data_IF_753029376635
#
_entry.id   IF_753029376635
#
_cell.length_a   1.000
_cell.length_b   1.000
_cell.length_c   1.000
_cell.angle_alpha   90.00
_cell.angle_beta   90.00
_cell.angle_gamma   90.00
#
_symmetry.space_group_name_H-M   'P 1'
#
loop_
_entity.id
_entity.type
_entity.pdbx_description
1 polymer ?
#
# COMPACT_ATOMS: atom_id res chain seq x y z
N UNK A 1 48.42 -59.24 55.78
CA UNK A 1 47.71 -58.60 56.42
C UNK A 1 47.52 -56.71 55.85
N UNK A 2 46.51 -56.21 54.94
CA UNK A 2 46.05 -54.97 54.87
C UNK A 2 45.75 -53.89 55.47
N UNK A 3 46.89 -53.22 56.51
CA UNK A 3 46.29 -52.11 57.56
C UNK A 3 45.34 -51.10 56.53
N UNK A 4 44.42 -51.29 57.46
CA UNK A 4 43.45 -50.64 56.83
C UNK A 4 43.82 -49.06 57.63
N UNK A 5 43.66 -47.62 57.29
CA UNK A 5 43.88 -46.66 58.32
C UNK A 5 42.53 -45.82 58.28
N UNK A 6 41.67 -45.80 59.29
CA UNK A 6 40.44 -45.09 59.43
C UNK A 6 41.06 -43.69 59.53
N UNK A 7 40.84 -42.69 59.19
CA UNK A 7 40.79 -41.36 59.10
C UNK A 7 39.58 -40.80 59.68
N UNK A 8 39.72 -40.47 60.94
CA UNK A 8 38.80 -39.83 61.95
C UNK A 8 38.31 -38.13 61.18
N UNK A 9 37.81 -38.67 60.75
CA UNK A 9 36.98 -37.32 60.12
C UNK A 9 36.16 -36.27 61.37
N UNK A 10 36.52 -35.34 61.38
CA UNK A 10 36.28 -34.18 62.21
C UNK A 10 34.68 -33.20 62.07
N UNK A 11 33.67 -33.97 62.58
CA UNK A 11 32.10 -33.42 62.37
C UNK A 11 32.50 -31.98 62.34
N UNK A 12 33.15 -31.39 62.92
CA UNK A 12 32.79 -30.03 62.98
C UNK A 12 33.41 -29.27 61.49
N UNK A 13 34.50 -29.98 61.05
CA UNK A 13 34.71 -29.47 59.35
C UNK A 13 33.50 -29.85 58.73
N UNK A 14 32.82 -31.28 58.53
CA UNK A 14 31.82 -31.56 57.52
C UNK A 14 31.03 -30.60 58.02
N UNK A 15 30.72 -29.75 59.18
CA UNK A 15 29.46 -28.91 59.07
C UNK A 15 29.91 -27.52 58.76
N UNK A 16 31.49 -27.67 58.71
CA UNK A 16 31.94 -26.09 58.13
C UNK A 16 32.06 -25.94 56.25
N UNK A 17 32.02 -26.95 56.14
CA UNK A 17 32.09 -27.25 54.53
C UNK A 17 30.37 -27.27 53.87
N UNK A 18 29.30 -28.22 54.69
CA UNK A 18 28.30 -27.88 54.44
C UNK A 18 27.68 -26.51 54.60
N UNK A 19 28.04 -25.87 55.52
CA UNK A 19 27.23 -24.37 55.36
C UNK A 19 27.91 -23.53 54.49
N UNK A 20 29.37 -24.13 53.97
CA UNK A 20 29.90 -22.94 53.00
C UNK A 20 29.80 -23.33 51.35
N UNK A 21 29.22 -24.58 51.32
CA UNK A 21 28.31 -24.73 50.55
C UNK A 21 26.79 -24.38 49.85
N UNK A 22 26.10 -24.26 50.82
CA UNK A 22 25.18 -23.42 51.17
C UNK A 22 24.88 -22.22 51.02
N UNK A 23 26.08 -21.33 51.25
CA UNK A 23 25.94 -20.41 51.56
C UNK A 23 26.76 -19.64 49.74
N UNK A 24 27.30 -20.36 49.40
CA UNK A 24 27.61 -20.68 47.56
C UNK A 24 26.56 -20.60 47.16
N UNK A 25 25.80 -21.84 47.37
CA UNK A 25 24.27 -21.86 46.10
C UNK A 25 23.32 -20.86 46.97
N UNK A 26 23.18 -20.66 47.44
CA UNK A 26 22.83 -19.03 47.98
C UNK A 26 22.94 -17.92 46.99
N UNK A 27 24.19 -17.33 47.51
CA UNK A 27 24.58 -16.59 46.57
C UNK A 27 24.65 -16.37 44.87
N UNK A 28 24.75 -17.71 44.31
CA UNK A 28 24.92 -18.25 43.10
C UNK A 28 23.48 -18.03 42.35
N UNK A 29 22.49 -18.53 43.30
CA UNK A 29 20.72 -18.18 43.21
C UNK A 29 20.42 -16.57 43.28
N UNK A 30 21.25 -16.05 44.16
CA UNK A 30 20.97 -13.93 44.25
C UNK A 30 21.58 -13.99 42.95
N UNK A 31 22.58 -14.23 42.46
CA UNK A 31 23.11 -13.38 41.10
C UNK A 31 22.76 -14.09 39.92
N UNK A 32 22.09 -15.40 39.54
CA UNK A 32 21.71 -15.96 38.74
C UNK A 32 20.21 -15.04 38.46
N UNK A 33 19.19 -14.67 39.55
CA UNK A 33 18.22 -13.73 39.83
C UNK A 33 18.54 -12.51 38.81
N UNK A 34 19.34 -11.98 39.81
CA UNK A 34 19.94 -10.54 39.42
C UNK A 34 20.60 -10.54 37.83
N UNK A 35 21.04 -11.60 37.16
CA UNK A 35 21.47 -11.42 35.80
C UNK A 35 20.06 -11.09 35.57
N UNK A 36 18.76 -12.19 35.53
CA UNK A 36 18.19 -12.63 34.42
C UNK A 36 17.14 -11.13 34.69
N UNK A 37 16.56 -10.96 35.85
CA UNK A 37 16.27 -9.31 35.90
C UNK A 37 16.96 -8.28 35.18
N UNK A 38 18.26 -7.61 34.86
CA UNK A 38 18.67 -6.88 34.70
C UNK A 38 18.77 -7.37 33.08
N UNK A 39 18.73 -8.20 32.67
CA UNK A 39 18.53 -8.96 31.35
C UNK A 39 16.96 -8.30 30.95
N UNK A 40 16.40 -9.14 31.25
CA UNK A 40 14.69 -8.45 31.36
C UNK A 40 14.81 -7.12 31.12
N UNK A 41 15.03 -6.02 31.97
CA UNK A 41 15.04 -5.14 32.50
C UNK A 41 16.06 -4.08 31.23
N UNK A 42 16.83 -4.76 30.48
CA UNK A 42 17.72 -3.97 29.13
C UNK A 42 16.71 -4.23 28.47
N UNK A 43 16.20 -5.30 28.20
CA UNK A 43 14.93 -5.58 26.59
C UNK A 43 13.60 -5.48 26.59
N UNK A 44 13.26 -4.54 27.95
CA UNK A 44 12.09 -3.80 28.15
C UNK A 44 12.41 -2.52 27.59
N UNK A 45 13.68 -2.27 28.46
CA UNK A 45 13.89 -0.59 27.39
C UNK A 45 14.30 -0.21 25.91
N UNK A 46 15.05 -1.59 25.71
CA UNK A 46 15.17 -1.66 24.58
C UNK A 46 14.07 -1.46 23.41
N UNK A 47 13.04 -2.65 23.94
CA UNK A 47 11.48 -2.31 23.31
C UNK A 47 10.49 -0.93 23.59
N UNK A 48 11.07 -0.06 24.77
CA UNK A 48 10.35 0.99 24.49
C UNK A 48 10.95 2.08 23.93
N UNK A 49 12.69 1.37 23.66
CA UNK A 49 13.41 2.65 22.84
C UNK A 49 13.03 2.56 21.24
N UNK A 50 12.77 1.50 21.08
CA UNK A 50 12.22 0.70 19.49
C UNK A 50 10.80 1.38 19.32
N UNK A 51 10.13 1.18 20.35
CA UNK A 51 8.38 1.19 20.29
C UNK A 51 8.54 3.03 20.31
N UNK A 52 9.07 3.87 21.06
CA UNK A 52 9.02 5.33 21.02
C UNK A 52 9.50 5.90 19.54
N UNK A 53 10.50 4.98 18.92
CA UNK A 53 11.16 5.43 17.93
C UNK A 53 10.35 5.25 16.66
N UNK A 54 9.34 3.82 16.37
CA UNK A 54 8.58 3.50 15.40
C UNK A 54 7.22 4.42 15.82
N UNK A 55 6.97 4.69 17.17
CA UNK A 55 5.61 5.76 17.00
C UNK A 55 5.43 7.45 16.72
N UNK A 56 6.39 7.71 15.62
CA UNK A 56 6.47 8.75 15.22
C UNK A 56 7.21 8.91 14.18
N UNK A 57 7.78 8.00 13.12
CA UNK A 57 7.89 8.31 12.01
C UNK A 57 7.26 8.54 10.87
N UNK A 58 6.05 9.61 10.82
CA UNK A 58 5.53 9.88 9.53
C UNK A 58 5.97 10.00 8.22
N UNK A 59 5.74 9.34 7.45
CA UNK A 59 5.83 9.22 6.15
C UNK A 59 5.39 10.67 4.78
N UNK A 60 6.19 10.77 4.43
CA UNK A 60 5.54 11.83 3.62
C UNK A 60 5.54 11.34 2.16
N UNK A 61 4.47 11.24 1.53
CA UNK A 61 3.91 9.77 0.13
C UNK A 61 3.34 11.03 -0.73
N UNK A 62 3.93 11.58 -1.55
CA UNK A 62 3.16 11.67 -3.04
C UNK A 62 2.89 10.91 -3.38
N UNK A 63 1.49 11.21 -4.53
CA UNK A 63 1.32 10.02 -5.67
C UNK A 63 0.67 11.03 -6.81
N UNK A 64 1.16 10.36 -7.57
CA UNK A 64 0.82 11.15 -9.04
C UNK A 64 -0.08 10.40 -9.67
N UNK A 65 -1.20 11.17 -10.96
CA UNK A 65 -2.41 10.87 -10.93
C UNK A 65 -2.10 11.05 -12.60
N UNK A 66 -2.10 9.80 -13.40
CA UNK A 66 -2.34 9.96 -14.70
C UNK A 66 -3.37 9.29 -15.09
N UNK A 67 -3.61 9.37 -16.58
CA UNK A 67 -4.62 8.45 -16.95
C UNK A 67 -4.32 7.81 -18.26
N UNK A 68 -4.55 8.58 -19.58
CA UNK A 68 -4.32 8.33 -20.83
C UNK A 68 -3.20 8.57 -21.33
N UNK A 69 -1.73 7.66 -21.33
CA UNK A 69 -0.97 8.17 -22.53
C UNK A 69 -0.50 8.08 -23.98
N UNK A 70 -0.87 9.42 -24.92
CA UNK A 70 -1.00 9.20 -25.99
C UNK A 70 0.13 10.30 -26.46
N UNK A 71 0.46 9.74 -27.80
CA UNK A 71 1.21 10.17 -28.92
C UNK A 71 0.26 11.38 -30.10
N UNK A 72 -0.88 11.13 -30.66
CA UNK A 72 -1.53 11.86 -31.13
C UNK A 72 -2.31 13.20 -30.81
N UNK A 73 -2.54 13.44 -29.53
CA UNK A 73 -2.98 14.90 -28.85
C UNK A 73 -2.53 14.66 -27.32
N UNK A 74 -3.16 15.83 -26.77
CA UNK A 74 -2.81 16.30 -25.32
C UNK A 74 -4.23 17.23 -24.85
N UNK A 75 -3.97 16.74 -23.75
CA UNK A 75 -5.25 17.26 -22.78
C UNK A 75 -5.00 17.25 -21.02
N UNK A 76 -5.93 17.76 -20.51
CA UNK A 76 -5.98 18.06 -19.16
C UNK A 76 -5.56 16.28 -18.25
N UNK A 77 -5.98 15.37 -18.82
CA UNK A 77 -5.87 13.91 -18.39
C UNK A 77 -4.99 12.78 -19.73
N UNK A 78 -4.30 13.55 -20.91
CA UNK A 78 -3.18 13.28 -21.88
C UNK A 78 -2.22 13.52 -21.76
N UNK A 79 -1.28 12.23 -21.49
CA UNK A 79 0.46 12.82 -21.57
C UNK A 79 0.64 12.10 -22.63
N UNK A 80 2.22 13.29 -23.05
CA UNK A 80 2.70 12.52 -23.99
C UNK A 80 3.71 11.48 -23.47
N UNK A 81 4.00 9.85 -24.38
CA UNK A 81 5.08 9.11 -23.32
C UNK A 81 6.33 9.41 -23.10
N UNK A 82 6.84 10.53 -24.33
CA UNK A 82 8.24 11.52 -23.80
C UNK A 82 8.21 12.17 -22.75
N UNK A 83 7.48 12.84 -22.23
CA UNK A 83 6.14 13.58 -20.84
C UNK A 83 6.73 12.40 -19.64
N UNK A 84 5.69 11.63 -19.55
CA UNK A 84 5.60 10.18 -18.97
C UNK A 84 7.34 9.60 -18.34
N UNK A 85 8.16 9.87 -20.03
CA UNK A 85 9.48 9.15 -19.59
C UNK A 85 10.81 10.24 -18.63
N UNK A 86 10.23 11.29 -19.06
CA UNK A 86 11.20 12.51 -18.15
C UNK A 86 10.49 12.51 -16.39
N UNK A 87 9.15 12.18 -16.61
CA UNK A 87 8.73 12.13 -15.40
C UNK A 87 9.28 10.98 -14.44
N UNK A 88 9.87 10.02 -15.46
CA UNK A 88 10.10 9.09 -14.59
C UNK A 88 11.95 9.15 -14.41
N UNK A 89 12.43 9.74 -15.43
CA UNK A 89 13.69 9.92 -14.63
C UNK A 89 14.25 11.22 -13.75
N UNK A 90 12.82 12.05 -13.83
CA UNK A 90 13.06 13.59 -12.92
C UNK A 90 12.46 12.65 -11.02
N UNK A 91 11.84 11.56 -11.21
CA UNK A 91 11.57 11.08 -9.61
C UNK A 91 12.72 10.41 -9.34
N UNK A 92 13.25 9.25 -10.15
CA UNK A 92 14.67 8.26 -10.20
C UNK A 92 15.79 9.62 -9.75
N UNK A 93 15.92 10.42 -10.68
CA UNK A 93 17.17 11.72 -10.16
C UNK A 93 17.32 11.95 -8.60
N UNK A 94 15.46 12.43 -8.36
CA UNK A 94 15.49 12.60 -6.96
C UNK A 94 15.52 11.81 -5.96
N UNK A 95 15.92 10.51 -6.37
CA UNK A 95 15.85 9.37 -5.05
C UNK A 95 14.69 8.89 -5.08
N UNK A 96 13.89 9.06 -5.10
CA UNK A 96 12.31 8.32 -4.64
C UNK A 96 12.11 6.94 -5.96
N UNK A 97 11.66 6.37 -4.73
CA UNK A 97 11.46 5.04 -5.35
C UNK A 97 9.77 4.49 -5.48
N UNK A 98 9.33 3.84 -6.27
CA UNK A 98 7.71 3.10 -6.61
C UNK A 98 7.69 2.23 -5.63
N UNK A 99 6.48 2.52 -4.87
CA UNK A 99 5.24 1.86 -4.14
C UNK A 99 3.92 1.14 -4.84
N UNK A 100 3.61 -0.13 -4.48
CA UNK A 100 2.34 -0.27 -4.92
C UNK A 100 1.32 0.26 -3.56
N UNK A 101 -0.38 0.39 -3.91
CA UNK A 101 -1.27 0.26 -2.56
C UNK A 101 -0.81 -0.94 -1.85
N UNK A 102 -0.05 -1.64 -2.59
CA UNK A 102 -0.29 -3.04 -1.30
C UNK A 102 0.77 -3.12 -0.59
N UNK A 103 1.51 -1.86 -0.78
CA UNK A 103 3.28 -2.25 0.09
C UNK A 103 3.09 -1.08 0.72
N UNK A 104 1.94 -0.17 0.53
CA UNK A 104 1.62 0.82 1.81
C UNK A 104 0.81 0.56 2.27
N UNK A 105 -0.09 -0.25 2.19
CA UNK A 105 -0.83 -1.16 2.95
C UNK A 105 -0.37 -1.94 4.14
N UNK A 106 0.64 -2.89 3.23
CA UNK A 106 1.22 -3.57 4.84
C UNK A 106 2.41 -2.60 5.33
N UNK A 107 2.78 -1.81 5.04
CA UNK A 107 3.60 -0.63 5.61
C UNK A 107 2.73 -0.60 6.90
N UNK A 108 1.34 -0.08 6.77
CA UNK A 108 0.50 0.69 7.25
C UNK A 108 0.14 -0.19 8.39
N UNK A 109 -0.47 -1.76 8.15
CA UNK A 109 -0.95 -2.81 8.96
C UNK A 109 -0.40 -3.79 9.35
N UNK A 110 0.98 -4.12 8.30
CA UNK A 110 1.52 -5.17 8.95
C UNK A 110 3.31 -5.44 9.47
N UNK A 111 3.46 -3.95 9.62
CA UNK A 111 4.92 -3.45 9.96
C UNK A 111 5.91 -3.73 9.11
N UNK A 112 5.85 -3.54 7.69
CA UNK A 112 6.84 -4.05 6.61
C UNK A 112 7.57 -2.70 6.74
N UNK A 113 8.45 -2.31 6.03
CA UNK A 113 9.16 -0.79 5.43
C UNK A 113 8.98 -0.53 4.08
N UNK A 114 9.19 0.58 3.93
CA UNK A 114 8.88 1.06 3.24
C UNK A 114 10.36 1.69 2.78
N UNK A 115 10.82 2.48 0.98
CA UNK A 115 11.75 2.73 0.78
C UNK A 115 12.46 3.75 2.00
N UNK A 116 13.02 4.94 2.05
CA UNK A 116 13.10 6.06 2.34
C UNK A 116 12.23 7.28 1.99
N UNK A 117 12.25 7.28 0.71
CA UNK A 117 11.06 8.41 0.02
C UNK A 117 10.85 7.64 -0.98
N UNK A 118 8.98 7.09 -0.88
CA UNK A 118 8.36 6.97 -1.30
C UNK A 118 7.32 7.57 -1.98
N UNK A 119 6.65 6.84 -3.22
CA UNK A 119 5.92 7.33 -4.28
C UNK A 119 5.42 6.84 -5.42
N UNK A 120 3.95 6.76 -5.31
CA UNK A 120 3.23 5.80 -5.83
C UNK A 120 2.21 6.86 -7.44
N UNK A 121 2.90 5.81 -8.47
CA UNK A 121 2.25 6.29 -9.45
C UNK A 121 1.41 5.47 -10.03
N UNK A 122 -0.14 6.47 -10.37
CA UNK A 122 -1.42 5.88 -10.19
C UNK A 122 -1.55 6.14 -11.88
N UNK A 123 -2.32 5.32 -12.41
CA UNK A 123 -3.48 5.54 -13.81
C UNK A 123 -4.93 5.18 -13.52
N UNK A 124 -5.41 5.95 -13.97
CA UNK A 124 -6.49 5.75 -13.66
C UNK A 124 -7.99 5.13 -15.35
N UNK A 125 -8.70 4.84 -15.35
CA UNK A 125 -9.70 4.37 -16.04
C UNK A 125 -9.60 3.01 -16.64
N UNK A 126 -8.01 2.31 -16.92
CA UNK A 126 -7.72 1.29 -17.39
C UNK A 126 -7.71 1.58 -18.87
N UNK A 127 -6.99 2.55 -19.55
CA UNK A 127 -6.60 2.15 -20.92
C UNK A 127 -5.70 1.63 -21.19
N UNK A 128 -5.77 1.37 -22.73
CA UNK A 128 -4.51 0.47 -23.33
C UNK A 128 -3.39 1.16 -23.71
N UNK A 129 -3.89 2.12 -23.35
CA UNK A 129 -2.20 2.79 -23.88
C UNK A 129 -1.23 3.01 -22.65
N UNK A 130 -1.60 2.38 -21.68
CA UNK A 130 -1.11 2.33 -20.13
C UNK A 130 -0.22 0.83 -20.68
N UNK A 131 -0.82 0.05 -21.35
CA UNK A 131 -0.14 -1.45 -21.72
C UNK A 131 0.85 -0.81 -22.58
N UNK A 132 0.37 0.10 -23.58
CA UNK A 132 1.30 0.13 -25.20
C UNK A 132 2.22 1.44 -24.64
N UNK A 133 2.44 2.03 -23.76
CA UNK A 133 3.36 3.01 -23.60
C UNK A 133 4.03 3.46 -22.28
N UNK A 134 2.89 3.18 -21.16
CA UNK A 134 3.47 3.39 -19.26
C UNK A 134 4.52 1.96 -19.30
N UNK A 135 3.46 1.10 -19.48
CA UNK A 135 4.18 -0.61 -19.28
C UNK A 135 6.04 -0.75 -20.19
N UNK A 136 6.48 -0.40 -21.00
CA UNK A 136 7.59 -0.24 -21.40
C UNK A 136 8.64 0.45 -20.56
N UNK A 137 7.69 1.54 -20.42
CA UNK A 137 8.96 2.76 -19.46
C UNK A 137 8.92 2.72 -17.93
N UNK A 138 7.89 1.59 -17.57
CA UNK A 138 8.15 1.03 -16.12
C UNK A 138 9.42 0.33 -16.12
N UNK A 139 9.23 -0.88 -16.93
CA UNK A 139 9.93 -1.78 -16.78
C UNK A 139 11.78 -0.99 -16.93
N UNK A 140 11.89 -0.01 -18.18
CA UNK A 140 13.19 0.42 -18.61
C UNK A 140 13.45 1.42 -17.01
N UNK A 141 12.73 1.76 -16.34
CA UNK A 141 13.38 2.63 -15.53
C UNK A 141 13.25 1.93 -14.14
N UNK A 142 12.59 0.71 -13.90
CA UNK A 142 12.65 -0.77 -12.61
C UNK A 142 11.39 0.25 -11.61
N UNK A 143 10.29 0.82 -12.10
CA UNK A 143 9.04 1.08 -11.25
C UNK A 143 8.04 0.24 -11.35
N UNK A 144 7.13 0.81 -10.36
CA UNK A 144 5.69 0.29 -10.16
C UNK A 144 4.64 1.64 -10.35
N UNK A 145 3.39 0.80 -10.43
CA UNK A 145 2.81 1.77 -11.17
C UNK A 145 1.27 0.81 -10.22
N UNK A 146 0.19 1.73 -10.20
CA UNK A 146 -1.28 1.14 -9.75
C UNK A 146 -2.03 1.51 -10.64
N UNK A 147 -3.01 0.71 -11.31
CA UNK A 147 -3.75 1.29 -12.36
C UNK A 147 -5.46 0.93 -11.66
N UNK A 148 -6.28 1.65 -11.76
CA UNK A 148 -7.19 1.27 -11.40
C UNK A 148 -8.24 1.26 -12.48
N UNK A 149 -9.02 0.29 -13.01
CA UNK A 149 -9.50 0.30 -13.75
C UNK A 149 -11.62 0.64 -13.68
N UNK A 150 -12.22 0.02 -14.93
CA UNK A 150 -13.84 0.52 -14.84
C UNK A 150 -14.04 -0.74 -15.46
N UNK A 151 -14.67 -1.83 -14.60
CA UNK A 151 -14.67 -2.94 -15.34
C UNK A 151 -15.97 -2.91 -16.48
N UNK A 152 -16.78 -1.79 -16.74
CA UNK A 152 -17.63 -1.79 -17.93
C UNK A 152 -17.07 -1.66 -18.97
N UNK A 153 -15.84 -0.60 -19.28
CA UNK A 153 -15.45 -0.23 -20.08
C UNK A 153 -14.13 -1.75 -20.84
N UNK A 154 -13.33 -2.83 -19.52
CA UNK A 154 -13.10 -3.85 -19.43
C UNK A 154 -13.76 -4.97 -20.39
N UNK A 155 -15.00 -5.21 -19.65
CA UNK A 155 -15.80 -6.16 -20.47
C UNK A 155 -16.15 -5.71 -21.88
N UNK A 156 -16.54 -4.50 -22.16
CA UNK A 156 -16.73 -3.97 -23.52
C UNK A 156 -15.60 -4.58 -24.33
N UNK A 157 -14.39 -4.33 -24.00
CA UNK A 157 -12.87 -4.66 -24.73
C UNK A 157 -12.48 -6.16 -24.68
N UNK A 158 -13.04 -6.29 -23.40
CA UNK A 158 -12.66 -7.91 -23.81
C UNK A 158 -14.08 -8.89 -24.64
N UNK A 159 -15.07 -8.07 -24.61
CA UNK A 159 -16.14 -8.58 -25.96
C UNK A 159 -15.86 -8.55 -26.96
N UNK A 160 -15.18 -7.30 -27.49
CA UNK A 160 -15.06 -7.15 -28.74
C UNK A 160 -13.46 -7.55 -29.42
N UNK A 161 -12.53 -7.83 -27.96
CA UNK A 161 -11.17 -8.10 -28.36
C UNK A 161 -10.34 -7.23 -29.05
N UNK A 162 -10.50 -6.05 -28.91
CA UNK A 162 -10.19 -4.92 -29.76
C UNK A 162 -9.11 -4.54 -28.72
N UNK A 163 -8.11 -4.18 -29.28
CA UNK A 163 -6.80 -3.60 -28.73
C UNK A 163 -5.80 -2.38 -29.52
N UNK A 164 -6.71 -1.14 -28.89
CA UNK A 164 -6.56 0.04 -29.56
C UNK A 164 -5.79 1.10 -28.60
N UNK A 165 -4.50 1.58 -29.20
CA UNK A 165 -3.92 2.81 -28.08
C UNK A 165 -4.35 3.90 -28.20
N UNK A 166 -5.43 4.32 -28.79
CA UNK A 166 -5.63 5.68 -29.53
C UNK A 166 -7.43 5.83 -28.22
N UNK A 167 -8.14 4.64 -27.95
CA UNK A 167 -9.34 4.23 -27.55
C UNK A 167 -9.38 3.61 -26.83
N UNK A 168 -8.70 2.59 -26.97
CA UNK A 168 -9.18 0.91 -26.19
C UNK A 168 -8.75 1.56 -24.79
N UNK A 169 -9.90 0.20 -24.04
CA UNK A 169 -9.22 -0.21 -22.74
C UNK A 169 -8.88 -1.47 -22.19
N UNK A 170 -8.38 -1.54 -21.46
CA UNK A 170 -7.72 -3.25 -20.70
C UNK A 170 -8.60 -4.12 -20.90
N UNK A 171 -8.18 -5.46 -22.13
CA UNK A 171 -9.10 -5.97 -21.52
C UNK A 171 -8.57 -7.25 -20.43
N UNK A 172 -9.74 -7.83 -20.20
CA UNK A 172 -9.32 -9.02 -19.27
C UNK A 172 -7.87 -10.03 -19.33
N UNK A 173 -7.93 -10.34 -20.37
CA UNK A 173 -6.56 -11.08 -20.80
C UNK A 173 -5.35 -10.73 -20.40
N UNK A 174 -5.32 -8.90 -20.79
CA UNK A 174 -4.29 -8.27 -20.67
C UNK A 174 -3.81 -8.01 -19.62
N UNK A 175 -5.08 -7.37 -18.61
CA UNK A 175 -5.01 -7.43 -17.00
C UNK A 175 -4.64 -8.84 -16.29
N UNK A 176 -4.91 -9.63 -17.09
CA UNK A 176 -4.25 -11.02 -15.99
C UNK A 176 -2.87 -11.65 -16.28
N UNK A 177 -2.52 -11.19 -17.65
CA UNK A 177 -1.05 -10.98 -18.29
C UNK A 177 -0.31 -10.10 -17.23
N UNK A 178 -0.20 -8.93 -17.19
CA UNK A 178 0.32 -8.09 -16.52
C UNK A 178 0.63 -8.16 -15.10
N UNK A 179 -1.07 -8.78 -14.74
CA UNK A 179 -0.52 -9.49 -13.00
C UNK A 179 0.55 -10.63 -12.58
N UNK A 180 1.03 -11.03 -13.79
CA UNK A 180 2.36 -11.47 -13.76
C UNK A 180 3.57 -11.15 -13.48
N UNK A 181 3.27 -10.01 -13.70
CA UNK A 181 4.76 -8.62 -13.72
C UNK A 181 4.67 -7.95 -12.60
N UNK A 182 5.70 -7.79 -12.02
CA UNK A 182 5.46 -6.92 -10.66
C UNK A 182 5.74 -5.59 -10.79
N UNK A 183 5.81 -4.84 -11.82
CA UNK A 183 5.60 -3.42 -11.92
C UNK A 183 3.74 -3.12 -11.88
N UNK A 184 2.45 -3.95 -12.15
CA UNK A 184 1.72 -3.49 -12.52
C UNK A 184 0.87 -4.40 -10.99
N UNK A 185 0.32 -3.05 -10.39
CA UNK A 185 -0.79 -3.48 -9.30
C UNK A 185 -2.47 -3.10 -10.11
N UNK A 186 -3.13 -3.82 -10.02
CA UNK A 186 -4.77 -3.19 -10.50
C UNK A 186 -5.30 -2.96 -9.51
N UNK A 187 -6.55 -1.79 -9.39
CA UNK A 187 -7.29 -1.47 -8.09
C UNK A 187 -8.52 -1.23 -8.51
N UNK A 188 -9.74 -0.92 -7.79
CA UNK A 188 -11.59 -1.08 -8.24
C UNK A 188 -11.48 0.67 -8.59
N UNK A 189 -11.74 1.07 -9.60
CA UNK A 189 -12.41 1.73 -10.05
C UNK A 189 -13.72 2.31 -10.44
N UNK A 190 -14.98 1.22 -9.82
CA UNK A 190 -16.04 1.34 -10.04
C UNK A 190 -16.55 0.46 -11.93
N UNK A 191 -17.52 -0.59 -10.99
CA UNK A 191 -18.04 -1.22 -12.46
C UNK A 191 -18.62 -0.42 -13.45
N UNK A 192 -19.58 0.70 -13.07
CA UNK A 192 -19.83 1.23 -14.44
C UNK A 192 -20.70 2.71 -13.80
N UNK A 193 -19.67 2.92 -12.69
CA UNK A 193 -20.14 4.26 -12.21
C UNK A 193 -19.16 5.20 -12.48
N UNK A 194 -18.03 4.96 -13.35
CA UNK A 194 -17.42 6.49 -14.11
C UNK A 194 -18.29 7.17 -15.41
N UNK A 195 -19.12 7.38 -14.72
CA UNK A 195 -20.63 8.40 -15.81
C UNK A 195 -21.13 9.78 -15.27
N UNK A 196 -21.49 10.54 -16.07
CA UNK A 196 -22.32 11.91 -15.73
C UNK A 196 -23.52 11.90 -16.26
N UNK A 197 -24.23 10.46 -16.38
CA UNK A 197 -25.34 10.50 -16.68
C UNK A 197 -26.30 10.24 -15.82
N UNK A 198 -28.07 10.56 -16.10
CA UNK A 198 -28.66 10.44 -14.69
C UNK A 198 -28.52 11.29 -13.33
N UNK A 199 -27.71 12.75 -13.80
CA UNK A 199 -27.85 13.40 -12.77
C UNK A 199 -26.56 13.26 -11.95
N UNK A 200 -25.71 12.12 -11.69
CA UNK A 200 -24.85 11.33 -10.69
C UNK A 200 -23.96 11.56 -11.33
N UNK A 201 -23.10 12.25 -10.91
CA UNK A 201 -20.98 12.40 -11.18
C UNK A 201 -20.35 11.44 -9.98
N UNK A 202 -19.87 10.44 -11.04
CA UNK A 202 -18.88 9.03 -10.27
C UNK A 202 -20.25 8.63 -9.34
N UNK A 203 -19.90 8.32 -8.43
CA UNK A 203 -20.24 7.11 -6.99
C UNK A 203 -21.14 8.06 -6.30
N UNK A 204 -20.78 9.35 -6.76
CA UNK A 204 -21.58 10.41 -5.25
C UNK A 204 -23.43 10.33 -5.40
N UNK A 205 -23.37 10.31 -3.80
CA UNK A 205 -24.91 9.91 -3.90
C UNK A 205 -25.99 11.47 -3.91
N UNK A 206 -26.78 10.42 -4.19
CA UNK A 206 -28.28 11.80 -4.73
C UNK A 206 -29.15 12.56 -3.62
N UNK A 207 -29.17 13.79 -3.79
CA UNK A 207 -29.85 14.35 -2.73
C UNK A 207 -31.52 13.79 -2.40
N UNK A 208 -32.59 13.34 -3.75
CA UNK A 208 -33.29 12.65 -3.61
C UNK A 208 -33.46 10.90 -3.53
N UNK A 209 -31.96 10.37 -3.10
CA UNK A 209 -31.69 9.12 -2.76
C UNK A 209 -31.77 8.63 -1.31
N UNK A 210 -32.67 8.08 -0.83
CA UNK A 210 -31.77 7.20 0.59
C UNK A 210 -31.39 6.64 0.82
N UNK A 211 -30.49 6.65 2.21
CA UNK A 211 -29.52 5.95 2.65
C UNK A 211 -29.21 5.05 1.92
N UNK A 212 -30.50 3.50 2.22
CA UNK A 212 -30.59 2.35 1.70
C UNK A 212 -30.18 1.92 0.20
N UNK A 213 -30.85 3.03 -0.17
CA UNK A 213 -30.69 3.24 -2.26
C UNK A 213 -29.61 2.97 -2.43
N UNK A 214 -28.53 4.28 -1.85
CA UNK A 214 -27.22 4.27 -2.29
C UNK A 214 -26.56 3.20 -1.88
N UNK A 215 -26.59 2.84 -0.54
CA UNK A 215 -25.49 1.96 -0.62
C UNK A 215 -25.80 0.36 -0.77
N UNK A 216 -27.02 0.09 -1.43
CA UNK A 216 -27.57 -1.23 -2.34
C UNK A 216 -26.65 -0.83 -3.40
N UNK A 217 -26.90 0.78 -4.36
CA UNK A 217 -26.52 0.74 -5.52
C UNK A 217 -24.43 0.60 -5.69
N UNK A 218 -24.11 1.52 -4.32
CA UNK A 218 -22.32 1.30 -4.60
C UNK A 218 -22.32 0.00 -4.06
N UNK A 219 -22.36 -1.05 -3.57
CA UNK A 219 -22.45 -2.05 -2.80
C UNK A 219 -22.32 -3.00 -4.00
N UNK A 220 -23.58 -3.02 -4.79
CA UNK A 220 -23.60 -3.96 -5.88
C UNK A 220 -22.20 -3.34 -7.01
N UNK A 221 -22.29 -2.40 -7.62
CA UNK A 221 -21.33 -1.80 -8.32
C UNK A 221 -19.79 -2.24 -8.31
N UNK A 222 -19.48 -1.82 -6.63
CA UNK A 222 -18.37 -2.52 -6.26
C UNK A 222 -17.90 -3.77 -6.29
N UNK A 223 -18.74 -4.42 -6.00
CA UNK A 223 -18.79 -5.89 -5.04
C UNK A 223 -19.02 -6.47 -6.85
N UNK A 224 -19.68 -6.31 -7.84
CA UNK A 224 -19.43 -7.01 -9.35
C UNK A 224 -18.29 -6.70 -9.70
N UNK A 225 -17.16 -5.80 -9.80
CA UNK A 225 -15.95 -5.51 -10.00
C UNK A 225 -14.77 -6.55 -9.61
N UNK A 226 -15.08 -6.31 -7.92
CA UNK A 226 -14.47 -7.42 -7.11
C UNK A 226 -14.58 -8.77 -7.83
N UNK A 227 -15.87 -9.41 -7.95
CA UNK A 227 -16.32 -10.68 -8.62
C UNK A 227 -15.26 -10.64 -10.00
N UNK A 228 -15.33 -10.04 -10.64
CA UNK A 228 -14.93 -10.08 -12.26
C UNK A 228 -13.51 -10.42 -11.80
N UNK A 229 -13.12 -9.22 -11.31
CA UNK A 229 -11.53 -9.50 -10.74
C UNK A 229 -10.87 -10.65 -10.75
N UNK A 230 -11.54 -11.75 -9.38
CA UNK A 230 -11.88 -13.05 -9.35
C UNK A 230 -11.71 -14.09 -9.76
N UNK A 231 -12.62 -13.79 -10.56
CA UNK A 231 -12.93 -14.94 -12.05
C UNK A 231 -12.12 -14.39 -13.40
N UNK A 232 -11.36 -13.68 -13.61
CA UNK A 232 -10.53 -13.75 -14.40
C UNK A 232 -9.07 -12.95 -14.34
N UNK A 233 -8.98 -13.03 -12.77
CA UNK A 233 -7.22 -12.91 -12.48
C UNK A 233 -7.02 -13.65 -11.27
N UNK A 234 -6.93 -15.04 -11.15
CA UNK A 234 -6.59 -16.17 -10.40
C UNK A 234 -7.45 -16.19 -8.82
N UNK A 235 -8.60 -15.15 -8.76
CA UNK A 235 -8.79 -15.31 -7.31
C UNK A 235 -8.36 -13.68 -6.75
N UNK A 236 -8.06 -12.91 -7.47
CA UNK A 236 -7.23 -11.78 -7.00
C UNK A 236 -8.37 -10.83 -6.65
N UNK A 237 -8.18 -10.42 -5.67
CA UNK A 237 -9.31 -9.13 -4.85
C UNK A 237 -8.74 -7.62 -4.84
N UNK A 238 -9.05 -6.47 -5.49
CA UNK A 238 -8.77 -5.08 -5.31
C UNK A 238 -8.47 -4.84 -3.62
N UNK A 239 -7.89 -3.98 -2.98
CA UNK A 239 -7.68 -3.90 -1.73
C UNK A 239 -7.96 -2.21 -1.68
N UNK A 240 -7.80 -1.43 -2.67
CA UNK A 240 -8.09 -0.07 -2.76
C UNK A 240 -9.14 0.24 -3.61
N UNK A 241 -9.96 1.21 -3.17
CA UNK A 241 -11.17 2.28 -4.46
C UNK A 241 -10.35 3.29 -4.65
N UNK A 242 -10.57 3.46 -5.71
CA UNK A 242 -10.13 4.93 -6.77
C UNK A 242 -11.63 5.57 -6.94
N UNK A 243 -12.08 7.12 -6.36
CA UNK A 243 -13.29 7.20 -6.65
C UNK A 243 -12.86 8.27 -8.41
N UNK A 244 -14.11 7.57 -8.69
CA UNK A 244 -14.17 8.43 -9.76
C UNK A 244 -14.54 9.95 -10.21
N UNK A 245 -14.09 10.33 -10.90
CA UNK A 245 -13.75 12.42 -11.06
C UNK A 245 -13.75 13.12 -9.43
N UNK A 246 -13.19 11.96 -8.75
CA UNK A 246 -13.16 12.59 -7.02
C UNK A 246 -14.37 12.87 -6.38
N UNK A 247 -15.49 12.34 -7.02
CA UNK A 247 -16.81 12.21 -6.31
C UNK A 247 -17.08 11.64 -5.50
N UNK A 248 -17.27 12.20 -4.14
CA UNK A 248 -17.24 11.91 -2.60
C UNK A 248 -18.27 12.15 -2.34
N UNK A 249 -19.13 11.37 -1.57
CA UNK A 249 -19.77 11.35 -0.14
C UNK A 249 -19.38 10.66 0.88
N UNK A 250 -20.48 11.53 1.99
CA UNK A 250 -19.45 11.14 3.35
C UNK A 250 -20.47 10.20 3.65
N UNK A 251 -21.11 9.38 3.14
CA UNK A 251 -21.76 7.95 3.30
C UNK A 251 -20.90 6.72 2.64
N UNK A 252 -20.21 7.26 1.56
CA UNK A 252 -19.56 6.27 0.72
C UNK A 252 -18.69 5.61 1.75
N UNK A 253 -17.73 6.47 2.74
CA UNK A 253 -16.22 5.79 2.94
C UNK A 253 -16.80 5.08 3.81
N UNK A 254 -17.80 4.43 4.56
CA UNK A 254 -18.18 3.39 5.69
C UNK A 254 -18.44 2.45 4.43
N UNK A 255 -19.52 2.61 3.74
CA UNK A 255 -19.68 1.29 2.60
C UNK A 255 -18.27 0.86 2.13
N UNK A 256 -17.49 1.54 2.00
CA UNK A 256 -16.03 1.57 0.88
C UNK A 256 -15.27 0.24 2.30
N UNK A 257 -15.28 0.53 3.78
CA UNK A 257 -14.70 0.11 4.26
C UNK A 257 -15.56 -1.33 5.13
N UNK A 258 -16.76 -1.10 5.13
CA UNK A 258 -17.38 -2.65 5.15
C UNK A 258 -17.13 -3.57 4.00
N UNK A 259 -17.18 -3.32 2.78
CA UNK A 259 -16.88 -4.09 1.33
C UNK A 259 -15.21 -4.68 1.55
N UNK A 260 -14.75 -4.10 2.39
CA UNK A 260 -13.21 -4.57 2.78
C UNK A 260 -11.62 -3.98 1.96
N UNK A 261 -12.40 -2.94 1.81
CA UNK A 261 -11.14 -1.85 1.38
C UNK A 261 -10.16 -1.28 2.14
N UNK A 262 -9.25 -1.72 1.46
CA UNK A 262 -8.50 -0.81 3.06
C UNK A 262 -7.75 0.70 2.79
N UNK A 263 -7.80 0.80 1.50
CA UNK A 263 -7.71 1.85 1.22
C UNK A 263 -8.50 2.75 0.17
N UNK A 264 -8.38 4.39 -0.27
CA UNK A 264 -9.01 5.23 -1.11
C UNK A 264 -8.50 5.47 -1.78
N UNK A 265 -8.51 6.53 -3.20
CA UNK A 265 -7.88 7.46 -3.74
C UNK A 265 -8.80 8.64 -4.13
N UNK A 266 -8.44 9.72 -3.55
CA UNK A 266 -9.30 10.80 -4.27
C UNK A 266 -8.64 11.84 -5.35
N UNK A 267 -9.29 12.74 -5.87
CA UNK A 267 -8.26 13.76 -7.12
C UNK A 267 -7.88 15.09 -6.19
N UNK A 268 -8.18 15.16 -5.23
CA UNK A 268 -7.97 16.29 -4.04
C UNK A 268 -6.54 16.71 -4.27
N UNK A 269 -5.83 17.44 -5.12
CA UNK A 269 -4.30 17.71 -4.85
C UNK A 269 -3.64 17.77 -3.30
N UNK A 270 -2.47 17.03 -2.98
CA UNK A 270 -1.44 17.42 -1.89
C UNK A 270 -0.75 16.64 -2.47
N UNK A 271 -0.12 16.00 -0.90
CA UNK A 271 0.62 15.17 -0.23
C UNK A 271 0.58 14.46 1.07
N UNK A 272 0.11 13.35 1.02
CA UNK A 272 -0.06 12.61 2.13
C UNK A 272 1.18 12.50 3.52
N UNK A 273 0.66 12.65 4.53
CA UNK A 273 1.55 11.98 5.90
C UNK A 273 0.73 10.39 6.23
N UNK A 274 1.91 9.56 6.08
CA UNK A 274 1.30 8.19 6.63
C UNK A 274 2.12 7.97 7.96
N UNK A 275 0.79 7.59 8.52
CA UNK A 275 1.50 7.02 9.93
C UNK A 275 0.72 5.38 10.28
N UNK A 276 0.88 4.93 11.02
CA UNK A 276 0.86 3.71 11.49
C UNK A 276 -0.85 3.45 12.02
N UNK A 277 -1.54 4.47 11.96
CA UNK A 277 -3.42 4.48 11.92
C UNK A 277 -3.95 4.57 10.33
N UNK A 278 -4.32 3.11 10.53
CA UNK A 278 -5.23 2.91 9.38
C UNK A 278 -5.95 3.62 8.00
N UNK A 279 -6.80 4.79 9.33
CA UNK A 279 -7.24 5.71 8.24
C UNK A 279 -6.55 6.71 7.74
N UNK A 280 -5.60 6.83 7.72
CA UNK A 280 -4.55 7.79 7.38
C UNK A 280 -4.64 6.72 5.52
N UNK A 281 -5.02 5.95 5.12
CA UNK A 281 -5.51 5.35 4.16
C UNK A 281 -6.45 5.71 3.24
N UNK A 282 -7.47 6.13 3.78
CA UNK A 282 -8.49 6.53 3.45
C UNK A 282 -8.67 8.04 3.05
N UNK A 283 -9.00 8.22 1.56
CA UNK A 283 -9.41 9.73 0.73
C UNK A 283 -7.69 10.36 0.06
N UNK A 284 -6.81 9.39 0.47
CA UNK A 284 -5.54 9.92 -0.17
C UNK A 284 -5.46 10.91 -1.02
N UNK A 285 -4.93 11.77 -0.80
CA UNK A 285 -4.76 13.27 -1.82
C UNK A 285 -3.63 12.59 -2.66
N UNK A 286 -4.03 12.39 -4.07
CA UNK A 286 -3.15 12.95 -5.45
C UNK A 286 -3.11 14.00 -6.88
N UNK A 287 -2.49 14.01 -7.27
CA UNK A 287 -1.68 15.25 -7.88
C UNK A 287 -1.59 14.59 -9.37
N UNK A 288 -3.13 15.63 -10.31
CA UNK A 288 -3.38 15.18 -11.60
C UNK A 288 -1.85 15.86 -12.38
N UNK A 289 -1.39 14.98 -12.95
CA UNK A 289 -0.37 15.25 -13.82
C UNK A 289 -0.74 15.62 -15.70
N UNK A 290 -1.23 17.07 -15.75
CA UNK A 290 -1.59 18.07 -16.70
C UNK A 290 -0.62 18.19 -17.58
N UNK A 291 -0.85 18.18 -18.82
CA UNK A 291 -0.06 18.65 -20.02
C UNK A 291 0.16 20.12 -19.70
N UNK A 292 1.25 20.36 -20.83
CA UNK A 292 1.96 21.77 -20.66
C UNK A 292 2.76 22.30 -19.66
N UNK A 293 2.68 21.52 -18.94
CA UNK A 293 4.16 21.87 -17.89
C UNK A 293 5.31 20.67 -17.85
N UNK A 294 6.49 21.18 -17.73
CA UNK A 294 7.24 20.57 -17.35
C UNK A 294 7.46 19.35 -16.42
N UNK A 295 8.66 18.50 -16.28
CA UNK A 295 8.39 17.42 -15.31
C UNK A 295 9.11 18.14 -13.97
N UNK A 296 10.22 19.26 -13.87
CA UNK A 296 10.33 20.08 -12.83
C UNK A 296 9.58 20.95 -12.47
N UNK A 297 8.77 22.04 -13.17
CA UNK A 297 7.50 22.31 -12.54
C UNK A 297 6.58 21.79 -11.96
N UNK A 298 5.80 20.16 -12.40
CA UNK A 298 5.05 19.75 -11.75
C UNK A 298 5.63 19.06 -10.28
N UNK A 299 6.62 18.69 -10.62
CA UNK A 299 7.49 17.48 -9.52
C UNK A 299 7.80 18.63 -8.44
N UNK A 300 8.57 19.74 -8.74
CA UNK A 300 9.23 20.41 -7.88
C UNK A 300 7.84 21.25 -7.06
N UNK A 301 6.63 20.91 -7.05
CA UNK A 301 5.49 21.23 -5.87
C UNK A 301 4.75 20.25 -5.06
N UNK A 302 5.79 19.00 -5.22
CA UNK A 302 5.33 17.53 -4.66
C UNK A 302 6.13 17.15 -3.69
N UNK A 303 7.47 17.01 -4.98
CA UNK A 303 8.67 16.26 -3.82
C UNK A 303 9.87 17.18 -3.47
N UNK A 304 9.83 17.27 -1.95
CA UNK A 304 10.99 17.68 -1.51
C UNK A 304 11.36 16.81 -0.13
#
# INVERSE_FOLDING_TARGET
>A
MKNFKIYNINIKSIYKILLLIVAISIFGFFFLHLALYLMNHRNNLDIRNTSSNLASSEIRLPIVMYHSILKSRSGDYIVHPDTLENDFKYIQNKGYSTITMSELIDFVYNDSTLPEKPIIITFDDGNYNNLSYAVPLLHKYNMKAVISIVGSYTDTYTKSDEANPNYGYLRWKDISELMTDSCVEFQNHTYNLHSLKTGRKGCRKLSSESLETYTNMLTSDLTKLQNEFKENCNGYTPNTFTYPFGSISKESEQIIKDLGFKASLSCTSGVNTITKDPNCLYLLRRNNRVFGISSEQFFSKILE
#
